data_IF_745106823455
#
_entry.id   IF_745106823455
#
_cell.length_a   1.000
_cell.length_b   1.000
_cell.length_c   1.000
_cell.angle_alpha   90.00
_cell.angle_beta   90.00
_cell.angle_gamma   90.00
#
_symmetry.space_group_name_H-M   'P 1'
#
loop_
_entity.id
_entity.type
_entity.pdbx_description
1 polymer ?
#
# COMPACT_ATOMS: atom_id res chain seq x y z
N UNK A 1 85.24 6.58 -12.97
CA UNK A 1 86.35 5.74 -12.62
C UNK A 1 87.71 6.71 -13.09
N UNK A 2 88.73 6.16 -12.76
CA UNK A 2 89.98 6.89 -12.68
C UNK A 2 90.86 6.13 -13.65
N UNK A 3 91.80 6.94 -14.47
CA UNK A 3 93.00 6.37 -15.27
C UNK A 3 93.37 4.76 -14.87
N UNK A 4 93.51 4.94 -13.47
CA UNK A 4 94.32 3.90 -12.65
C UNK A 4 93.60 2.55 -12.90
N UNK A 5 91.84 3.07 -12.76
CA UNK A 5 91.12 1.91 -12.86
C UNK A 5 90.90 1.48 -14.21
N UNK A 6 91.15 1.97 -15.10
CA UNK A 6 90.76 1.64 -16.53
C UNK A 6 92.20 0.92 -16.92
N UNK A 7 93.06 1.16 -16.57
CA UNK A 7 93.99 0.56 -16.91
C UNK A 7 94.50 -1.11 -16.08
N UNK A 8 93.99 -0.85 -14.78
CA UNK A 8 93.68 -2.29 -14.37
C UNK A 8 92.78 -3.06 -14.37
N UNK A 9 91.47 -2.62 -14.97
CA UNK A 9 90.12 -3.33 -15.59
C UNK A 9 90.82 -3.77 -17.06
N UNK A 10 91.85 -3.22 -18.21
CA UNK A 10 91.43 -3.38 -19.45
C UNK A 10 92.85 -5.30 -19.07
N UNK A 11 93.68 -4.80 -18.21
CA UNK A 11 94.70 -6.18 -17.99
C UNK A 11 93.76 -7.12 -17.20
N UNK A 12 92.63 -6.82 -16.49
CA UNK A 12 92.35 -7.88 -15.83
C UNK A 12 90.96 -8.14 -17.19
N UNK A 13 90.83 -7.51 -18.14
CA UNK A 13 89.99 -7.91 -19.62
C UNK A 13 90.81 -8.85 -20.25
N UNK A 14 92.55 -8.98 -20.36
CA UNK A 14 93.38 -9.91 -21.10
C UNK A 14 94.30 -8.94 -22.21
N UNK A 15 94.41 -7.35 -21.62
CA UNK A 15 95.24 -6.72 -22.73
C UNK A 15 96.79 -6.03 -21.72
N UNK A 16 97.67 -7.31 -21.86
CA UNK A 16 99.16 -6.79 -20.96
C UNK A 16 99.65 -5.90 -20.85
N UNK A 17 99.59 -5.10 -21.91
CA UNK A 17 99.98 -3.64 -21.82
C UNK A 17 99.06 -2.92 -22.34
N UNK A 18 97.87 -2.22 -21.74
CA UNK A 18 96.83 -0.95 -22.01
C UNK A 18 97.92 -0.04 -22.72
N UNK A 19 97.65 0.54 -24.06
CA UNK A 19 98.18 1.82 -24.90
C UNK A 19 97.28 2.90 -24.10
N UNK A 20 97.78 4.05 -23.71
CA UNK A 20 96.92 5.32 -23.64
C UNK A 20 95.66 5.53 -24.06
N UNK A 21 95.60 5.15 -25.44
CA UNK A 21 94.31 5.43 -26.50
C UNK A 21 93.36 4.45 -26.23
N UNK A 22 93.69 3.11 -25.62
CA UNK A 22 92.78 2.13 -25.25
C UNK A 22 92.07 2.36 -23.95
N UNK A 23 93.08 3.11 -22.99
CA UNK A 23 92.65 3.49 -21.59
C UNK A 23 91.80 5.07 -21.82
N UNK A 24 92.17 6.03 -22.56
CA UNK A 24 91.29 6.59 -23.31
C UNK A 24 89.57 6.57 -23.68
N UNK A 25 89.90 5.29 -24.99
CA UNK A 25 88.22 4.97 -25.10
C UNK A 25 87.91 4.26 -24.16
N UNK A 26 88.34 3.49 -23.12
CA UNK A 26 87.67 2.59 -22.06
C UNK A 26 87.00 3.68 -21.44
N UNK A 27 87.71 4.67 -20.65
CA UNK A 27 87.56 5.94 -19.86
C UNK A 27 86.17 6.46 -20.60
N UNK A 28 86.04 6.77 -22.10
CA UNK A 28 84.91 7.91 -22.69
C UNK A 28 83.59 6.99 -22.74
N UNK A 29 83.90 5.40 -23.05
CA UNK A 29 83.12 4.85 -23.12
C UNK A 29 81.76 4.30 -21.92
N UNK A 30 82.79 3.66 -20.89
CA UNK A 30 82.66 4.18 -19.74
C UNK A 30 81.40 5.26 -18.91
N UNK A 31 82.37 5.92 -19.30
CA UNK A 31 81.57 7.40 -18.77
C UNK A 31 80.13 7.87 -19.78
N UNK A 32 80.13 7.71 -20.88
CA UNK A 32 78.97 7.54 -21.80
C UNK A 32 77.83 6.64 -21.31
N UNK A 33 78.69 5.11 -21.20
CA UNK A 33 77.59 4.15 -20.11
C UNK A 33 76.93 4.84 -18.91
N UNK A 34 77.64 5.25 -18.02
CA UNK A 34 77.23 6.27 -16.89
C UNK A 34 76.67 7.33 -17.10
N UNK A 35 76.76 8.01 -17.86
CA UNK A 35 75.71 9.48 -18.22
C UNK A 35 73.98 8.84 -19.13
N UNK A 36 74.34 7.91 -19.48
CA UNK A 36 72.87 7.74 -20.27
C UNK A 36 72.30 6.40 -19.04
N UNK A 37 72.96 5.89 -18.28
CA UNK A 37 72.20 5.08 -16.93
C UNK A 37 71.62 6.37 -16.33
N UNK A 38 72.58 7.41 -15.84
CA UNK A 38 71.61 8.31 -14.80
C UNK A 38 70.77 9.11 -15.49
N UNK A 39 70.49 9.18 -16.62
CA UNK A 39 69.50 9.93 -17.93
C UNK A 39 68.07 9.03 -17.64
N UNK A 40 68.80 7.91 -17.72
CA UNK A 40 67.53 6.81 -17.43
C UNK A 40 67.19 6.34 -16.42
N UNK A 41 67.78 6.46 -15.31
CA UNK A 41 67.04 6.64 -13.65
C UNK A 41 66.23 7.88 -13.80
N UNK A 42 66.87 8.94 -13.92
CA UNK A 42 66.10 10.41 -13.52
C UNK A 42 64.57 9.69 -14.79
N UNK A 43 64.68 9.55 -15.74
CA UNK A 43 63.28 9.34 -16.42
C UNK A 43 62.43 8.24 -15.98
N UNK A 44 62.94 7.04 -15.55
CA UNK A 44 62.65 6.47 -14.48
C UNK A 44 61.56 6.89 -12.88
N UNK A 45 62.45 7.76 -12.73
CA UNK A 45 62.17 8.31 -11.12
C UNK A 45 60.85 8.90 -11.79
N UNK A 46 61.10 9.98 -12.64
CA UNK A 46 59.79 10.66 -12.83
C UNK A 46 58.72 10.04 -13.17
N UNK A 47 58.75 8.88 -14.16
CA UNK A 47 57.35 7.91 -14.55
C UNK A 47 56.93 7.04 -13.51
N UNK A 48 58.01 6.86 -12.14
CA UNK A 48 57.26 6.13 -11.01
C UNK A 48 56.50 7.31 -10.48
N UNK A 49 57.23 8.57 -10.03
CA UNK A 49 56.46 9.71 -8.93
C UNK A 49 54.98 9.98 -9.85
N UNK A 50 54.76 9.96 -10.94
CA UNK A 50 53.84 10.24 -11.85
C UNK A 50 52.70 9.26 -11.60
N UNK A 51 53.40 7.97 -11.96
CA UNK A 51 52.32 6.51 -11.52
C UNK A 51 51.85 6.50 -9.83
N UNK A 52 52.58 6.83 -8.94
CA UNK A 52 52.39 7.20 -8.02
C UNK A 52 51.60 8.22 -7.47
N UNK A 53 51.31 9.45 -8.05
CA UNK A 53 50.04 10.34 -8.03
C UNK A 53 49.10 9.89 -8.52
N UNK A 54 49.24 9.34 -9.91
CA UNK A 54 48.02 8.63 -10.46
C UNK A 54 47.27 7.36 -9.71
N UNK A 55 47.84 6.69 -8.97
CA UNK A 55 47.17 5.61 -8.34
C UNK A 55 47.05 6.32 -7.14
N UNK A 56 47.18 7.31 -6.65
CA UNK A 56 46.66 8.34 -5.40
C UNK A 56 45.14 8.76 -5.59
N UNK A 57 45.45 9.68 -6.58
CA UNK A 57 43.90 10.00 -7.55
C UNK A 57 42.89 8.95 -8.04
N UNK A 58 43.43 8.01 -8.57
CA UNK A 58 42.23 6.80 -8.56
C UNK A 58 41.57 5.99 -7.31
N UNK A 59 42.51 6.36 -6.03
CA UNK A 59 42.52 5.72 -4.48
C UNK A 59 40.79 6.41 -4.12
N UNK A 60 41.46 7.98 -4.14
CA UNK A 60 40.65 9.06 -3.77
C UNK A 60 39.24 8.84 -4.62
N UNK A 61 39.25 8.92 -5.94
CA UNK A 61 38.27 8.94 -6.67
C UNK A 61 37.24 7.61 -6.23
N UNK A 62 37.68 6.84 -6.10
CA UNK A 62 37.17 4.75 -5.48
C UNK A 62 36.35 5.19 -4.07
N UNK A 63 37.71 5.75 -3.38
CA UNK A 63 37.08 6.32 -2.06
C UNK A 63 35.83 7.10 -1.88
N UNK A 64 35.97 8.43 -2.48
CA UNK A 64 34.65 9.32 -2.99
C UNK A 64 33.36 8.95 -3.29
N UNK A 65 33.39 8.04 -4.27
CA UNK A 65 32.71 7.30 -5.26
C UNK A 65 31.14 6.35 -4.60
N UNK A 66 32.90 5.70 -3.12
CA UNK A 66 31.85 4.27 -2.51
C UNK A 66 30.95 5.16 -1.69
N UNK A 67 32.25 6.03 -1.02
CA UNK A 67 30.78 7.09 -0.14
C UNK A 67 29.64 7.87 -0.50
N UNK A 68 29.60 7.76 -1.74
CA UNK A 68 28.12 8.76 -2.05
C UNK A 68 27.13 7.77 -2.84
N UNK A 69 27.90 6.44 -3.40
CA UNK A 69 26.72 5.16 -3.16
C UNK A 69 26.37 5.04 -2.18
N UNK A 70 26.86 4.63 -1.15
CA UNK A 70 26.55 4.50 0.35
C UNK A 70 25.46 5.24 1.11
N UNK A 71 25.42 6.83 0.73
CA UNK A 71 24.18 7.79 0.96
C UNK A 71 23.18 7.80 0.09
N UNK A 72 23.58 7.68 -1.31
CA UNK A 72 22.71 7.40 -2.53
C UNK A 72 21.62 5.81 -1.86
N UNK A 73 22.49 4.82 -1.52
CA UNK A 73 21.61 4.03 -1.34
C UNK A 73 20.66 4.11 0.14
N UNK A 74 21.34 5.03 0.74
CA UNK A 74 20.26 4.82 2.31
C UNK A 74 19.25 6.02 2.03
N UNK A 75 19.78 6.51 0.92
CA UNK A 75 18.49 7.83 0.30
C UNK A 75 17.10 6.93 -0.11
N UNK A 76 17.49 6.03 -1.19
CA UNK A 76 16.73 5.02 -1.77
C UNK A 76 15.92 4.29 -0.99
N UNK A 77 16.66 3.55 0.12
CA UNK A 77 16.13 2.72 0.97
C UNK A 77 15.08 3.32 1.96
N UNK A 78 15.35 4.56 2.42
CA UNK A 78 14.14 6.00 2.80
C UNK A 78 13.22 6.04 1.67
N UNK A 79 13.47 6.45 1.07
CA UNK A 79 12.29 6.87 0.10
C UNK A 79 11.83 5.60 -0.23
N UNK A 80 12.21 4.58 -0.77
CA UNK A 80 11.49 3.15 -1.13
C UNK A 80 10.24 2.78 0.32
N UNK A 81 11.11 2.87 1.90
CA UNK A 81 9.93 2.75 3.27
C UNK A 81 8.81 4.23 2.70
N UNK A 82 9.38 4.95 2.47
CA UNK A 82 8.20 5.99 2.56
C UNK A 82 6.85 5.81 1.56
N UNK A 83 7.45 5.30 0.37
CA UNK A 83 6.76 5.16 -0.81
C UNK A 83 5.69 3.79 -0.20
N UNK A 84 6.15 2.23 0.84
CA UNK A 84 5.65 1.60 0.95
C UNK A 84 4.30 1.77 2.12
N UNK A 85 4.97 2.59 2.73
CA UNK A 85 4.00 3.70 4.24
C UNK A 85 2.89 4.48 3.97
N UNK A 86 3.28 5.15 2.16
CA UNK A 86 2.06 6.05 1.97
C UNK A 86 1.57 4.83 1.06
N UNK A 87 1.66 3.87 0.54
CA UNK A 87 0.94 2.85 -0.33
C UNK A 87 -0.47 1.66 0.85
N UNK A 88 0.36 1.54 2.14
CA UNK A 88 -0.51 1.12 3.59
C UNK A 88 -1.61 1.91 3.69
N UNK A 89 -1.09 3.66 4.06
CA UNK A 89 -1.95 4.59 4.54
C UNK A 89 -3.00 4.47 3.50
N UNK A 90 -2.92 4.43 1.95
CA UNK A 90 -3.83 4.64 0.98
C UNK A 90 -4.84 3.98 1.15
N UNK A 91 -4.03 2.39 0.59
CA UNK A 91 -4.98 1.20 1.30
C UNK A 91 -5.98 1.38 2.12
N UNK A 92 -5.20 1.59 3.28
CA UNK A 92 -6.14 2.12 4.83
C UNK A 92 -7.41 2.81 4.68
N UNK A 93 -7.25 4.11 4.37
CA UNK A 93 -7.78 5.77 4.12
C UNK A 93 -9.17 4.92 2.92
N UNK A 94 -8.61 4.19 1.82
CA UNK A 94 -9.47 3.59 1.24
C UNK A 94 -10.71 2.27 1.85
N UNK A 95 -10.03 1.46 2.00
CA UNK A 95 -11.02 0.47 2.99
C UNK A 95 -11.90 1.34 4.29
N UNK A 96 -11.33 1.81 4.90
CA UNK A 96 -12.06 2.72 5.76
C UNK A 96 -13.35 3.61 5.60
N UNK A 97 -12.91 4.35 4.03
CA UNK A 97 -13.68 5.11 3.35
C UNK A 97 -15.09 4.17 2.93
N UNK A 98 -14.98 2.36 2.66
CA UNK A 98 -15.81 2.07 2.29
C UNK A 98 -16.80 1.26 3.08
N UNK A 99 -15.77 0.74 4.48
CA UNK A 99 -16.82 0.85 5.50
C UNK A 99 -17.55 1.89 5.90
N UNK A 100 -16.93 2.50 5.61
CA UNK A 100 -17.52 4.16 6.47
C UNK A 100 -18.96 4.62 5.45
N UNK A 101 -19.01 4.66 4.25
CA UNK A 101 -19.82 4.56 3.66
C UNK A 101 -21.07 3.48 3.79
N UNK A 102 -20.74 2.41 4.18
CA UNK A 102 -22.05 1.16 4.48
C UNK A 102 -22.27 1.66 5.71
N UNK A 103 -22.09 3.02 6.71
CA UNK A 103 -22.16 2.49 8.58
C UNK A 103 -21.48 1.61 8.92
N UNK A 104 -20.64 0.73 8.57
CA UNK A 104 -20.02 -0.44 8.86
C UNK A 104 -18.92 0.22 9.85
N UNK A 105 -18.88 1.20 10.76
CA UNK A 105 -18.10 1.87 11.42
C UNK A 105 -17.88 1.51 13.07
N UNK A 106 -16.66 1.04 13.44
CA UNK A 106 -16.91 0.67 14.86
C UNK A 106 -15.47 -0.55 15.26
N UNK A 107 -15.20 -0.82 16.59
CA UNK A 107 -14.44 -1.66 16.89
C UNK A 107 -14.41 -3.12 16.84
N UNK A 108 -15.26 -3.33 16.44
CA UNK A 108 -15.85 -4.41 15.52
C UNK A 108 -15.24 -5.02 14.26
N UNK A 109 -15.28 -3.89 13.18
CA UNK A 109 -14.49 -4.25 11.98
C UNK A 109 -13.44 -3.75 12.09
N UNK A 110 -12.26 -3.09 12.86
CA UNK A 110 -11.01 -2.80 13.16
C UNK A 110 -10.15 -3.98 12.64
N UNK A 111 -10.57 -5.15 13.18
CA UNK A 111 -9.82 -6.25 12.63
C UNK A 111 -9.89 -6.87 11.29
N UNK A 112 -11.35 -6.82 10.32
CA UNK A 112 -11.12 -6.51 8.65
C UNK A 112 -10.58 -5.53 8.40
N UNK A 113 -11.02 -4.74 8.88
CA UNK A 113 -10.48 -3.47 7.79
C UNK A 113 -8.59 -3.36 7.92
N UNK A 114 -8.40 -3.57 9.23
CA UNK A 114 -6.77 -3.90 9.21
C UNK A 114 -6.01 -5.05 8.53
N UNK A 115 -6.49 -6.24 8.30
CA UNK A 115 -7.01 -7.47 7.43
C UNK A 115 -6.68 -6.98 5.69
N UNK A 116 -7.88 -6.53 5.51
CA UNK A 116 -8.15 -5.61 3.86
C UNK A 116 -6.87 -4.64 3.81
N UNK A 117 -6.50 -3.87 4.65
CA UNK A 117 -5.38 -2.88 4.52
C UNK A 117 -3.91 -3.46 3.93
N UNK A 118 -3.62 -4.84 4.80
CA UNK A 118 -2.54 -5.46 4.50
C UNK A 118 -2.54 -6.03 2.82
N UNK A 119 -3.65 -5.74 2.28
CA UNK A 119 -3.58 -6.08 0.94
C UNK A 119 -3.10 -5.04 -0.26
N UNK A 120 -3.02 -5.38 -1.26
CA UNK A 120 -2.92 -4.31 -2.25
C UNK A 120 -4.23 -3.31 -2.62
N UNK A 121 -4.01 -2.60 -2.86
CA UNK A 121 -5.01 -1.34 -2.96
C UNK A 121 -5.94 -1.77 -4.00
N UNK A 122 -5.92 -2.65 -4.75
CA UNK A 122 -7.30 -2.61 -5.80
C UNK A 122 -8.01 -4.02 -5.22
N UNK A 123 -6.92 -5.19 -4.79
CA UNK A 123 -7.66 -6.37 -3.94
C UNK A 123 -8.50 -5.77 -2.70
N UNK A 124 -8.10 -4.78 -1.95
CA UNK A 124 -8.37 -4.25 -0.94
C UNK A 124 -9.69 -3.61 -1.21
N UNK A 125 -9.65 -3.09 -2.11
CA UNK A 125 -11.38 -2.18 -2.10
C UNK A 125 -12.11 -3.39 -2.82
N UNK A 126 -11.62 -4.27 -3.61
CA UNK A 126 -12.60 -5.16 -4.37
C UNK A 126 -13.32 -5.96 -3.35
N UNK A 127 -12.30 -6.75 -1.88
CA UNK A 127 -12.78 -7.26 -1.07
C UNK A 127 -13.65 -6.64 -0.31
N UNK A 128 -12.86 -5.04 0.42
CA UNK A 128 -14.23 -4.53 0.88
C UNK A 128 -15.61 -4.33 0.41
N UNK A 129 -15.83 -3.97 -0.93
CA UNK A 129 -16.82 -3.58 -1.45
C UNK A 129 -17.34 -4.98 -1.31
N UNK A 130 -17.28 -6.50 -1.53
CA UNK A 130 -17.78 -7.40 -1.49
C UNK A 130 -18.22 -7.84 -0.37
N UNK A 131 -17.36 -7.33 0.96
CA UNK A 131 -17.67 -7.73 2.25
C UNK A 131 -18.80 -7.14 2.84
N UNK A 132 -19.07 -5.65 2.43
CA UNK A 132 -19.56 -4.79 3.06
C UNK A 132 -21.11 -5.05 2.34
N UNK A 133 -21.24 -5.36 0.81
CA UNK A 133 -22.36 -5.83 -0.14
C UNK A 133 -22.83 -7.47 0.51
N UNK A 134 -22.34 -8.10 1.13
CA UNK A 134 -22.35 -9.27 1.82
C UNK A 134 -23.34 -9.00 3.09
N UNK A 135 -22.90 -7.87 3.98
CA UNK A 135 -23.67 -7.42 4.67
C UNK A 135 -24.82 -6.96 4.61
N UNK A 136 -25.39 -5.79 3.87
CA UNK A 136 -26.39 -5.44 3.11
C UNK A 136 -27.52 -5.84 2.71
N UNK A 137 -26.85 -7.07 1.80
CA UNK A 137 -27.80 -8.04 1.69
C UNK A 137 -28.72 -8.79 2.56
N UNK A 138 -27.29 -9.32 4.00
CA UNK A 138 -28.08 -10.19 4.46
C UNK A 138 -28.77 -9.32 5.89
N UNK A 139 -28.99 -8.28 5.84
CA UNK A 139 -29.40 -6.94 6.72
C UNK A 139 -31.02 -6.82 5.89
N UNK A 140 -31.02 -6.57 4.71
CA UNK A 140 -32.53 -6.79 3.59
C UNK A 140 -33.00 -7.96 4.29
N UNK A 141 -32.40 -9.09 3.96
CA UNK A 141 -33.56 -10.56 3.93
C UNK A 141 -33.63 -10.48 5.40
N UNK A 142 -32.61 -10.33 6.73
CA UNK A 142 -33.29 -10.26 7.56
C UNK A 142 -34.09 -9.19 7.96
N UNK A 143 -34.41 -8.32 7.36
CA UNK A 143 -35.61 -7.28 7.62
C UNK A 143 -36.52 -7.92 7.10
N UNK A 144 -36.73 -8.51 5.88
CA UNK A 144 -37.46 -9.04 5.54
C UNK A 144 -38.14 -10.20 5.83
N UNK A 145 -37.51 -11.27 6.18
CA UNK A 145 -37.67 -12.35 7.04
C UNK A 145 -38.90 -11.95 8.53
N UNK A 146 -38.40 -11.11 9.26
CA UNK A 146 -38.73 -10.69 10.14
C UNK A 146 -39.92 -9.81 10.22
N UNK A 147 -40.14 -8.88 8.68
CA UNK A 147 -41.50 -8.63 8.39
C UNK A 147 -42.06 -9.34 8.42
N UNK A 148 -42.06 -10.45 7.90
CA UNK A 148 -42.67 -11.55 7.07
C UNK A 148 -43.33 -12.62 8.45
N UNK A 149 -41.97 -12.61 9.35
CA UNK A 149 -42.74 -13.49 10.24
C UNK A 149 -43.68 -12.63 11.72
N UNK A 150 -43.23 -11.37 11.66
CA UNK A 150 -44.04 -10.11 12.43
C UNK A 150 -45.56 -10.00 11.75
N UNK A 151 -45.42 -9.91 10.31
CA UNK A 151 -46.69 -9.42 9.85
C UNK A 151 -47.55 -10.55 9.46
N UNK A 152 -47.17 -11.64 9.00
CA UNK A 152 -48.03 -12.74 8.76
C UNK A 152 -49.15 -13.53 9.34
N UNK A 153 -48.45 -13.54 10.75
CA UNK A 153 -49.21 -14.11 11.98
C UNK A 153 -50.50 -13.51 12.65
N UNK A 154 -50.53 -11.77 12.32
CA UNK A 154 -50.94 -11.08 12.81
C UNK A 154 -52.20 -11.16 12.11
N UNK A 155 -53.47 -11.24 12.99
CA UNK A 155 -54.69 -11.40 12.41
C UNK A 155 -55.40 -10.05 11.53
N UNK A 156 -55.28 -10.36 10.32
CA UNK A 156 -56.04 -8.85 9.54
C UNK A 156 -57.00 -8.37 10.43
N UNK A 157 -56.94 -6.54 10.46
CA UNK A 157 -58.15 -6.52 10.94
C UNK A 157 -59.03 -6.86 9.99
N UNK A 158 -60.17 -7.26 10.25
CA UNK A 158 -61.44 -7.51 8.96
C UNK A 158 -61.66 -6.34 8.22
N UNK A 159 -61.51 -5.88 6.93
CA UNK A 159 -62.16 -5.04 6.28
C UNK A 159 -63.67 -5.42 6.22
N UNK A 160 -64.59 -4.43 6.51
CA UNK A 160 -66.16 -4.23 6.94
C UNK A 160 -66.53 -4.75 5.63
N UNK A 161 -66.40 -5.51 5.34
CA UNK A 161 -67.16 -6.27 3.87
C UNK A 161 -67.36 -7.58 3.65
N UNK A 162 -69.02 -8.05 3.28
CA UNK A 162 -69.63 -8.96 3.16
C UNK A 162 -68.89 -10.22 2.53
N UNK A 163 -68.27 -11.44 2.73
CA UNK A 163 -68.17 -12.41 1.70
C UNK A 163 -67.43 -13.56 2.31
N UNK A 164 -67.92 -14.73 2.53
CA UNK A 164 -67.16 -16.04 2.64
C UNK A 164 -66.92 -16.51 4.06
N UNK A 165 -67.29 -17.68 4.59
CA UNK A 165 -66.77 -18.45 5.51
C UNK A 165 -65.97 -19.50 5.78
N UNK A 166 -64.61 -19.52 4.76
CA UNK A 166 -63.76 -20.61 4.21
C UNK A 166 -62.46 -19.73 4.89
N UNK A 167 -61.99 -20.19 5.96
CA UNK A 167 -60.55 -20.05 6.63
C UNK A 167 -60.44 -19.42 7.82
N UNK A 168 -61.19 -19.13 8.35
CA UNK A 168 -60.61 -18.23 10.23
C UNK A 168 -60.81 -19.49 10.92
N UNK A 169 -60.29 -20.46 11.64
CA UNK A 169 -60.62 -20.73 13.15
C UNK A 169 -60.78 -19.77 13.96
N UNK A 170 -62.17 -20.43 14.88
CA UNK A 170 -63.23 -20.12 15.47
C UNK A 170 -62.81 -19.25 17.01
N UNK A 171 -61.61 -18.97 16.90
CA UNK A 171 -61.00 -18.17 17.75
C UNK A 171 -61.01 -16.32 17.56
N UNK A 172 -62.54 -16.24 18.46
CA UNK A 172 -62.50 -14.69 18.49
C UNK A 172 -61.38 -13.89 19.27
N UNK A 173 -61.05 -13.68 18.60
CA UNK A 173 -59.63 -12.49 19.54
C UNK A 173 -60.81 -11.63 20.35
N UNK A 174 -59.64 -11.32 21.14
CA UNK A 174 -60.06 -10.86 22.63
C UNK A 174 -60.70 -9.01 21.96
N UNK A 175 -60.09 -8.80 21.38
CA UNK A 175 -60.56 -7.32 20.76
C UNK A 175 -62.29 -7.56 20.31
N UNK A 176 -62.28 -8.53 18.81
CA UNK A 176 -63.52 -8.70 19.11
C UNK A 176 -64.32 -8.92 19.59
N UNK A 177 -64.33 -9.42 20.47
CA UNK A 177 -65.13 -9.62 22.04
C UNK A 177 -65.81 -7.91 23.08
N UNK A 178 -64.24 -7.32 22.81
CA UNK A 178 -64.81 -5.99 23.31
C UNK A 178 -65.04 -5.24 22.44
N UNK A 179 -65.28 -5.75 21.11
CA UNK A 179 -65.51 -4.08 19.77
C UNK A 179 -67.37 -4.68 20.10
N UNK A 180 -67.76 -6.05 20.05
CA UNK A 180 -68.98 -6.57 20.24
C UNK A 180 -69.73 -6.07 21.60
N UNK A 181 -69.08 -6.33 22.71
CA UNK A 181 -69.60 -5.49 24.23
C UNK A 181 -69.66 -3.92 23.77
N UNK A 182 -69.04 -3.16 23.50
CA UNK A 182 -68.71 -2.16 23.67
C UNK A 182 -69.69 -1.67 22.28
N UNK A 183 -70.35 -1.85 20.98
CA UNK A 183 -71.56 -1.80 20.48
C UNK A 183 -72.46 -2.20 21.27
N UNK A 184 -72.71 -3.34 21.86
CA UNK A 184 -74.00 -3.87 22.69
C UNK A 184 -73.92 -2.89 23.81
N UNK A 185 -73.25 -2.16 24.34
CA UNK A 185 -73.70 -0.95 25.61
C UNK A 185 -73.73 0.32 24.53
N UNK A 186 -73.12 0.43 23.50
CA UNK A 186 -73.40 1.77 23.17
C UNK A 186 -74.50 1.97 22.24
N UNK A 187 -75.54 0.93 21.75
CA UNK A 187 -76.12 1.11 20.85
C UNK A 187 -77.90 1.98 21.27
N UNK A 188 -78.09 3.10 20.43
CA UNK A 188 -79.17 3.80 20.96
C UNK A 188 -80.28 2.86 20.62
N UNK A 189 -81.39 2.67 21.71
CA UNK A 189 -82.37 2.13 21.36
C UNK A 189 -83.23 2.99 20.34
N UNK A 190 -84.27 2.06 19.21
CA UNK A 190 -84.74 2.68 18.22
C UNK A 190 -85.75 2.87 19.02
N UNK A 191 -85.91 4.17 18.74
CA UNK A 191 -87.16 5.00 18.72
C UNK A 191 -88.50 4.28 18.62
N UNK A 192 -89.95 4.73 19.40
CA UNK A 192 -91.20 3.61 18.86
C UNK A 192 -91.20 4.33 17.54
N UNK A 193 -92.12 3.29 16.65
CA UNK A 193 -92.98 4.48 15.44
C UNK A 193 -93.82 5.16 15.25
N UNK A 194 -94.08 6.31 15.06
CA UNK A 194 -95.18 6.93 15.14
C UNK A 194 -95.88 6.94 13.41
N UNK A 195 -96.88 6.59 12.94
CA UNK A 195 -97.88 6.57 11.84
C UNK A 195 -99.17 7.08 12.69
N UNK A 196 -100.15 7.83 11.61
CA UNK A 196 -99.83 8.75 10.78
C UNK A 196 -100.77 10.32 10.61
N UNK A 197 -100.67 10.82 10.17
CA UNK A 197 -101.29 12.39 9.76
C UNK A 197 -101.92 12.46 8.89
N UNK A 198 -102.82 12.48 8.05
CA UNK A 198 -103.62 12.83 6.90
C UNK A 198 -103.60 14.47 6.56
N UNK A 199 -103.25 15.12 5.65
CA UNK A 199 -103.84 16.04 4.44
C UNK A 199 -104.65 17.67 5.40
N UNK A 200 -104.07 18.63 4.31
CA UNK A 200 -105.80 18.78 3.67
C UNK A 200 -105.15 19.31 2.29
N UNK A 201 -106.23 18.93 1.47
CA UNK A 201 -106.79 19.38 -0.17
C UNK A 201 -106.79 21.26 -0.12
N UNK A 202 -105.58 20.90 -1.25
CA UNK A 202 -106.01 22.70 -2.03
C UNK A 202 -107.00 22.35 -3.50
N UNK A 203 -108.62 22.76 -3.28
CA UNK A 203 -109.41 23.03 -4.25
C UNK A 203 -109.06 24.53 -4.76
N UNK A 204 -108.86 24.82 -6.18
CA UNK A 204 -109.83 24.78 -6.84
C UNK A 204 -108.25 25.18 -8.51
#
# INVERSE_FOLDING_TARGET
MTREQAKKNLIALGVAEPTDEQVTNYLNQHNGEVKKYQEDADKWKKEADKAEELQKQLDEIGQQNLTEIEKEQKARAAAEQRAADLQKQLTQMAVEGIFAKANLTGEEFSGIIGALSALDLETAKTNAESFVNGISKRDEENKTQWKNENFNNTPNPGTGGKGDPAGGGEEKSAAAEYAKQYSQQHNPQPAPATNPVQAPTITF
#
